data_IF_019762493541
#
_entry.id   IF_019762493541
#
_cell.length_a   1.000
_cell.length_b   1.000
_cell.length_c   1.000
_cell.angle_alpha   90.00
_cell.angle_beta   90.00
_cell.angle_gamma   90.00
#
_symmetry.space_group_name_H-M   'P 1'
#
loop_
_entity.id
_entity.type
_entity.pdbx_description
1 polymer ?
#
# COMPACT_ATOMS: atom_id res chain seq x y z
N UNK A 1 -4.46 68.94 35.72
CA UNK A 1 -3.96 67.72 36.62
C UNK A 1 -4.33 66.39 36.10
N UNK A 2 -4.63 65.88 34.72
CA UNK A 2 -3.51 64.55 34.44
C UNK A 2 -3.61 63.13 34.43
N UNK A 3 -4.24 62.23 33.67
CA UNK A 3 -3.51 61.34 33.41
C UNK A 3 -3.92 60.20 33.89
N UNK A 4 -4.04 58.72 33.33
CA UNK A 4 -3.82 58.25 31.78
C UNK A 4 -4.22 57.17 31.90
N UNK A 5 -5.44 56.42 30.93
CA UNK A 5 -5.43 54.99 30.48
C UNK A 5 -4.23 54.08 30.59
N UNK A 6 -3.98 52.70 30.79
CA UNK A 6 -3.48 51.78 29.30
C UNK A 6 -4.77 50.88 29.32
N UNK A 7 -5.19 50.55 28.23
CA UNK A 7 -5.31 49.76 26.75
C UNK A 7 -4.12 48.33 28.03
N UNK A 8 -4.97 47.24 28.14
CA UNK A 8 -4.54 46.19 27.90
C UNK A 8 -5.15 45.29 26.69
N UNK A 9 -4.12 44.96 25.67
CA UNK A 9 -4.55 44.54 24.69
C UNK A 9 -4.54 43.15 24.94
N UNK A 10 -5.74 42.64 24.62
CA UNK A 10 -5.87 40.82 25.10
C UNK A 10 -5.32 40.69 23.54
N UNK A 11 -4.30 39.80 23.82
CA UNK A 11 -3.10 39.09 22.85
C UNK A 11 -3.99 37.96 22.13
N UNK A 12 -4.70 38.01 21.05
CA UNK A 12 -4.66 36.69 20.30
C UNK A 12 -4.15 35.15 19.54
N UNK A 13 -3.31 34.85 20.69
CA UNK A 13 -2.47 34.04 20.59
C UNK A 13 -3.09 33.08 18.96
N UNK A 14 -3.64 33.30 18.30
CA UNK A 14 -4.00 32.34 17.46
C UNK A 14 -2.86 31.28 17.16
N UNK A 15 -3.25 30.47 17.62
CA UNK A 15 -2.01 28.98 17.74
C UNK A 15 -3.21 28.27 16.40
N UNK A 16 -2.28 28.57 15.36
CA UNK A 16 -1.98 28.12 14.11
C UNK A 16 -1.69 26.20 14.27
N UNK A 17 -2.73 25.26 14.57
CA UNK A 17 -2.81 24.00 14.54
C UNK A 17 -2.52 23.82 12.86
N UNK A 18 -1.58 24.11 12.90
CA UNK A 18 -0.78 23.28 11.21
C UNK A 18 -1.01 21.74 11.33
N UNK A 19 -2.63 21.69 11.14
CA UNK A 19 -3.00 19.97 10.96
C UNK A 19 -2.04 19.39 9.37
N UNK A 20 -0.61 19.11 10.13
CA UNK A 20 -0.14 18.01 9.19
C UNK A 20 -0.45 16.88 9.26
N UNK A 21 -1.91 16.55 8.31
CA UNK A 21 -1.95 15.75 7.52
C UNK A 21 -0.75 14.92 7.35
N UNK A 22 -0.56 13.83 7.98
CA UNK A 22 0.68 13.20 7.55
C UNK A 22 -0.14 12.20 6.74
N UNK A 23 0.57 12.67 5.23
CA UNK A 23 0.29 11.78 4.09
C UNK A 23 0.83 10.35 5.09
N UNK A 24 -0.78 9.51 5.10
CA UNK A 24 0.09 8.25 5.77
C UNK A 24 0.46 7.25 4.46
N UNK A 25 1.59 7.20 4.40
CA UNK A 25 2.39 6.92 2.97
C UNK A 25 2.56 5.18 3.78
N UNK A 26 1.62 4.16 3.29
CA UNK A 26 2.13 2.70 3.47
C UNK A 26 3.19 2.36 3.15
N UNK A 27 4.08 1.49 3.92
CA UNK A 27 4.87 0.50 3.48
C UNK A 27 4.47 -0.75 2.92
N UNK A 28 5.22 -1.18 2.07
CA UNK A 28 4.70 -2.99 1.74
C UNK A 28 5.87 -3.40 1.31
N UNK A 29 6.19 -4.92 1.71
CA UNK A 29 7.41 -5.49 1.17
C UNK A 29 6.87 -5.94 -0.45
N UNK A 30 8.34 -5.39 -1.33
CA UNK A 30 8.12 -5.42 -2.62
C UNK A 30 8.81 -6.48 -2.65
N UNK A 31 8.30 -7.92 -3.96
CA UNK A 31 9.51 -9.16 -3.79
C UNK A 31 8.81 -9.57 -4.87
N UNK A 32 9.55 -10.47 -5.91
CA UNK A 32 8.78 -11.25 -6.93
C UNK A 32 10.09 -12.53 -6.83
N UNK A 33 8.97 -13.45 -6.90
CA UNK A 33 9.95 -15.25 -6.24
C UNK A 33 9.57 -16.21 -7.20
N UNK A 34 10.32 -17.57 -7.35
CA UNK A 34 9.62 -18.08 -8.15
C UNK A 34 9.63 -19.52 -6.97
N UNK A 35 10.06 -19.46 -5.59
CA UNK A 35 10.17 -20.34 -4.64
C UNK A 35 9.30 -20.14 -3.79
N UNK A 36 9.09 -20.56 -2.53
CA UNK A 36 8.27 -20.20 -1.03
C UNK A 36 8.19 -19.00 -0.96
N UNK A 37 6.75 -18.77 -0.35
CA UNK A 37 6.52 -16.93 -0.23
C UNK A 37 7.58 -16.44 1.21
N UNK A 38 7.98 -17.28 2.14
CA UNK A 38 8.96 -16.82 3.07
C UNK A 38 10.34 -16.06 2.60
N UNK A 39 10.97 -16.89 1.43
CA UNK A 39 12.06 -16.16 0.88
C UNK A 39 11.67 -14.92 0.34
N UNK A 40 9.93 -15.01 0.37
CA UNK A 40 9.97 -13.26 -0.29
C UNK A 40 10.03 -12.29 0.32
N UNK A 41 9.76 -12.92 1.87
CA UNK A 41 9.45 -11.80 3.02
C UNK A 41 11.03 -11.78 3.15
N UNK A 42 12.05 -12.57 2.93
CA UNK A 42 13.38 -12.65 3.50
C UNK A 42 14.29 -11.81 2.69
N UNK A 43 13.75 -11.50 1.33
CA UNK A 43 14.50 -10.99 0.77
C UNK A 43 14.14 -9.59 -0.04
N UNK A 44 12.47 -9.68 0.27
CA UNK A 44 11.84 -8.69 0.04
C UNK A 44 12.02 -7.25 0.13
N UNK A 45 12.24 -6.62 -0.48
CA UNK A 45 12.43 -4.98 -0.15
C UNK A 45 10.99 -3.93 0.53
N UNK A 46 11.25 -3.61 1.58
CA UNK A 46 10.34 -3.01 1.94
C UNK A 46 10.40 -1.44 1.15
N UNK A 47 9.52 -0.51 0.40
CA UNK A 47 8.92 0.45 -0.29
C UNK A 47 7.68 1.13 0.80
N UNK A 48 8.38 2.04 0.13
CA UNK A 48 7.47 3.72 0.49
C UNK A 48 6.20 3.08 -0.89
N UNK A 49 4.73 3.33 -0.62
CA UNK A 49 3.76 3.39 -1.34
C UNK A 49 3.29 4.83 -1.96
N UNK A 50 3.76 5.01 -3.15
CA UNK A 50 3.77 6.43 -3.84
C UNK A 50 3.08 5.97 -5.93
N UNK A 51 3.29 6.82 -6.43
CA UNK A 51 2.52 6.77 -7.45
C UNK A 51 3.44 6.21 -8.52
N UNK A 52 4.97 6.40 -8.30
CA UNK A 52 5.79 5.30 -9.25
C UNK A 52 5.98 3.73 -8.83
N UNK A 53 6.27 3.52 -7.06
CA UNK A 53 6.64 2.26 -7.00
C UNK A 53 4.91 1.99 -7.44
N UNK A 54 3.64 1.80 -6.99
CA UNK A 54 2.33 1.64 -7.67
C UNK A 54 2.34 1.44 -9.60
N UNK A 55 2.54 2.11 -9.80
CA UNK A 55 2.11 2.21 -11.50
C UNK A 55 3.32 1.27 -12.04
N UNK A 56 4.77 1.30 -11.72
CA UNK A 56 5.78 0.28 -12.02
C UNK A 56 4.98 -1.13 -11.59
N UNK A 57 4.82 -1.51 -10.55
CA UNK A 57 4.13 -2.90 -10.50
C UNK A 57 2.67 -2.63 -10.88
N UNK A 58 2.53 -1.97 -11.14
CA UNK A 58 0.71 -2.33 -12.21
C UNK A 58 1.52 -2.62 -13.23
N UNK A 59 2.36 -2.20 -14.18
CA UNK A 59 3.04 -2.29 -15.82
C UNK A 59 3.60 -3.48 -15.40
N UNK A 60 3.94 -4.22 -14.13
CA UNK A 60 4.26 -5.36 -14.15
C UNK A 60 2.97 -6.55 -14.48
N UNK A 61 1.86 -6.13 -13.62
CA UNK A 61 0.96 -7.23 -13.37
C UNK A 61 0.12 -6.89 -14.77
N UNK A 62 0.45 -6.35 -15.80
CA UNK A 62 -0.90 -6.05 -17.03
C UNK A 62 0.11 -6.72 -17.76
N UNK A 63 2.22 -6.57 -18.02
CA UNK A 63 2.31 -7.88 -18.77
C UNK A 63 1.83 -8.88 -18.29
N UNK A 64 1.35 -9.66 -17.61
CA UNK A 64 1.40 -10.85 -16.61
C UNK A 64 -0.52 -11.14 -17.30
N UNK A 65 -0.79 -10.08 -17.23
CA UNK A 65 -2.50 -10.21 -17.41
C UNK A 65 -2.79 -8.65 -18.20
N UNK A 66 -3.29 -8.54 -19.39
CA UNK A 66 -3.41 -7.35 -20.42
C UNK A 66 -4.71 -7.07 -19.99
N UNK A 67 -5.76 -7.62 -19.28
CA UNK A 67 -6.88 -7.42 -18.95
C UNK A 67 -7.11 -6.69 -17.37
N UNK A 68 -5.63 -6.42 -16.45
CA UNK A 68 -5.68 -5.38 -15.89
C UNK A 68 -5.72 -4.18 -16.44
N UNK A 69 -6.53 -3.34 -15.85
CA UNK A 69 -6.76 -1.75 -16.47
C UNK A 69 -6.31 -0.73 -15.28
N UNK A 70 -5.77 0.51 -15.77
CA UNK A 70 -5.18 0.85 -14.70
C UNK A 70 -6.42 1.65 -14.30
N UNK A 71 -6.44 2.08 -12.83
CA UNK A 71 -7.61 2.80 -12.23
C UNK A 71 -7.62 4.23 -12.92
N UNK A 72 -9.07 5.16 -13.40
CA UNK A 72 -9.13 6.01 -14.16
C UNK A 72 -8.69 7.25 -12.76
N UNK A 73 -8.72 7.08 -11.61
CA UNK A 73 -8.36 7.63 -10.21
C UNK A 73 -7.47 7.21 -9.62
N UNK A 74 -7.00 7.34 -8.51
CA UNK A 74 -5.94 7.22 -7.43
C UNK A 74 -6.60 7.10 -6.12
N UNK A 75 -7.34 6.51 -5.35
CA UNK A 75 -7.92 6.23 -4.27
C UNK A 75 -6.62 6.12 -3.58
N UNK A 76 -5.68 6.41 -3.11
CA UNK A 76 -4.37 5.64 -2.08
C UNK A 76 -4.12 4.70 -2.60
N UNK A 77 -3.24 4.01 -1.90
CA UNK A 77 -2.43 3.01 -2.44
C UNK A 77 -2.67 1.99 -1.49
N UNK A 78 -2.11 0.69 -1.97
CA UNK A 78 -2.44 -0.78 -1.39
C UNK A 78 -1.40 -1.74 -1.02
N UNK A 79 -1.27 -2.57 -0.16
CA UNK A 79 -0.23 -3.95 -0.34
C UNK A 79 -1.25 -5.02 -0.75
N UNK A 80 -0.39 -5.86 -1.91
CA UNK A 80 -0.93 -6.45 -2.38
C UNK A 80 -0.13 -8.28 -2.38
N UNK A 81 -0.50 -9.23 -2.55
CA UNK A 81 0.38 -10.63 -2.61
C UNK A 81 -0.23 -11.28 -3.70
N UNK A 82 0.09 -11.54 -4.58
CA UNK A 82 -0.31 -12.94 -5.49
C UNK A 82 0.23 -13.88 -6.38
N UNK A 83 -0.41 -15.07 -5.98
CA UNK A 83 0.50 -16.36 -7.00
C UNK A 83 -0.12 -16.05 -8.59
N UNK A 84 1.25 -16.00 -9.08
CA UNK A 84 0.73 -16.23 -10.59
C UNK A 84 1.10 -17.20 -11.35
N UNK A 85 0.53 -17.87 -11.88
CA UNK A 85 0.79 -18.95 -12.75
C UNK A 85 0.92 -20.17 -11.78
N UNK A 86 2.41 -21.17 -12.06
CA UNK A 86 2.59 -22.72 -11.64
C UNK A 86 3.12 -21.60 -9.86
N UNK A 87 4.19 -21.06 -9.81
CA UNK A 87 4.86 -20.88 -8.86
C UNK A 87 5.03 -19.45 -8.45
N UNK A 88 5.17 -18.49 -8.94
CA UNK A 88 5.60 -17.14 -9.01
C UNK A 88 4.68 -16.18 -7.82
N UNK A 89 5.46 -15.88 -6.91
CA UNK A 89 4.53 -15.03 -6.08
C UNK A 89 5.10 -13.58 -6.61
N UNK A 90 4.20 -12.99 -6.31
CA UNK A 90 4.27 -11.18 -6.31
C UNK A 90 4.11 -10.36 -5.07
N UNK A 91 4.34 -9.62 -4.69
CA UNK A 91 4.31 -8.93 -3.18
C UNK A 91 4.57 -7.24 -3.69
N UNK A 92 3.81 -6.37 -3.55
CA UNK A 92 4.21 -5.02 -3.55
C UNK A 92 3.12 -3.91 -3.51
N UNK A 93 3.68 -2.64 -4.06
CA UNK A 93 2.35 -1.34 -3.97
C UNK A 93 1.09 -1.76 -5.00
N UNK A 94 0.14 -1.30 -4.57
CA UNK A 94 -0.66 -0.78 -5.75
C UNK A 94 -1.81 0.20 -5.46
N UNK A 95 -2.60 0.59 -6.23
CA UNK A 95 -3.87 1.49 -6.10
C UNK A 95 -4.73 0.48 -5.40
N UNK A 96 -4.83 1.40 -4.58
CA UNK A 96 -6.28 0.77 -3.72
C UNK A 96 -7.30 0.23 -4.08
N UNK A 97 -7.57 0.79 -5.25
CA UNK A 97 -9.15 0.75 -6.28
C UNK A 97 -8.69 -0.07 -7.28
N UNK A 98 -7.91 -0.52 -7.26
CA UNK A 98 -7.23 -1.83 -8.15
C UNK A 98 -7.97 -3.17 -8.01
N UNK A 99 -8.21 -3.54 -8.58
CA UNK A 99 -9.47 -5.41 -8.42
C UNK A 99 -8.25 -6.51 -8.85
N UNK A 100 -6.79 -6.28 -8.80
CA UNK A 100 -6.00 -7.48 -8.99
C UNK A 100 -6.53 -8.51 -8.88
N UNK A 101 -7.07 -9.05 -7.86
CA UNK A 101 -7.50 -10.50 -7.67
C UNK A 101 -8.70 -10.79 -8.07
N UNK A 102 -9.36 -9.88 -8.67
CA UNK A 102 -10.47 -10.81 -9.33
C UNK A 102 -9.84 -10.79 -11.05
N UNK A 103 -8.94 -10.13 -11.53
CA UNK A 103 -7.70 -10.44 -12.50
C UNK A 103 -7.95 -11.49 -12.89
N UNK A 104 -7.03 -11.83 -11.90
CA UNK A 104 -5.99 -13.31 -12.07
C UNK A 104 -6.91 -13.90 -11.79
N UNK A 105 -7.91 -14.26 -10.77
CA UNK A 105 -8.81 -15.19 -10.31
C UNK A 105 -9.49 -16.01 -11.71
N UNK A 106 -9.80 -15.38 -12.58
CA UNK A 106 -10.32 -16.02 -13.91
C UNK A 106 -10.08 -16.67 -14.58
N UNK A 107 -8.09 -16.85 -14.40
CA UNK A 107 -7.64 -16.82 -15.19
C UNK A 107 -6.95 -18.63 -14.24
N UNK A 108 -6.96 -18.88 -13.01
CA UNK A 108 -6.21 -19.94 -12.86
C UNK A 108 -7.63 -21.06 -11.97
N UNK A 109 -7.41 -22.02 -12.32
CA UNK A 109 -8.17 -23.14 -11.60
C UNK A 109 -7.63 -24.12 -11.14
N UNK A 110 -7.00 -24.38 -9.91
CA UNK A 110 -7.82 -23.89 -8.81
C UNK A 110 -7.62 -22.56 -8.58
N UNK A 111 -8.28 -21.37 -7.99
CA UNK A 111 -8.19 -19.76 -7.42
C UNK A 111 -6.67 -20.04 -6.32
N UNK A 112 -5.72 -19.31 -7.23
CA UNK A 112 -4.73 -18.71 -6.47
C UNK A 112 -4.71 -17.90 -5.31
N UNK A 113 -4.27 -17.94 -4.29
CA UNK A 113 -3.94 -17.31 -2.92
C UNK A 113 -3.88 -15.64 -3.92
N UNK A 114 -4.62 -14.82 -3.21
CA UNK A 114 -4.22 -13.18 -3.89
C UNK A 114 -5.43 -12.32 -2.53
N UNK A 115 -4.36 -11.51 -1.73
CA UNK A 115 -4.48 -10.72 -0.67
C UNK A 115 -4.21 -9.03 -1.48
N UNK A 116 -5.23 -8.08 -0.50
CA UNK A 116 -4.78 -7.18 -0.61
C UNK A 116 -5.20 -6.35 0.87
N UNK A 117 -4.61 -5.07 1.40
CA UNK A 117 -4.49 -4.78 2.81
C UNK A 117 -4.08 -3.24 2.85
N UNK A 118 -4.25 -2.61 4.16
CA UNK A 118 -4.07 -1.31 3.91
C UNK A 118 -2.76 -0.73 4.97
N UNK A 119 -2.56 -1.50 5.94
CA UNK A 119 -1.55 -1.43 6.88
C UNK A 119 -0.02 -1.91 6.39
N UNK A 120 0.70 -1.37 7.06
CA UNK A 120 2.06 -1.35 6.93
C UNK A 120 2.63 -2.86 7.16
N UNK A 121 3.46 -2.85 5.95
CA UNK A 121 4.31 -4.70 5.92
C UNK A 121 3.02 -5.83 5.77
N UNK A 122 1.50 -5.28 5.44
CA UNK A 122 0.16 -6.49 6.05
C UNK A 122 0.63 -7.71 4.95
N UNK A 123 1.48 -7.45 3.80
CA UNK A 123 1.50 -8.41 2.73
C UNK A 123 2.72 -9.39 2.93
N UNK A 124 3.25 -9.06 4.58
CA UNK A 124 4.25 -10.34 4.90
C UNK A 124 3.44 -11.59 4.94
N UNK A 125 4.31 -12.66 5.22
CA UNK A 125 3.23 -13.92 6.32
C UNK A 125 3.86 -13.46 7.57
N UNK A 126 2.64 -12.80 8.54
CA UNK A 126 2.64 -12.80 9.74
C UNK A 126 2.69 -14.50 9.96
N UNK A 127 4.25 -14.89 10.76
CA UNK A 127 4.62 -15.93 11.14
C UNK A 127 3.60 -16.68 12.18
N UNK A 128 2.71 -15.96 12.82
CA UNK A 128 1.21 -16.36 13.57
C UNK A 128 0.60 -17.39 12.75
N UNK A 129 -0.12 -16.99 11.56
CA UNK A 129 -1.01 -17.83 10.47
C UNK A 129 -0.36 -19.06 10.07
N UNK A 130 1.09 -19.74 10.48
CA UNK A 130 1.61 -20.99 9.66
C UNK A 130 1.60 -22.08 10.93
N UNK A 131 1.27 -21.45 12.10
CA UNK A 131 1.82 -22.87 13.37
C UNK A 131 0.39 -23.00 14.24
N UNK A 132 -0.37 -22.07 13.91
CA UNK A 132 -1.96 -22.08 14.22
C UNK A 132 -3.26 -22.76 13.72
N UNK A 133 -2.83 -23.38 12.49
CA UNK A 133 -3.64 -23.64 11.11
C UNK A 133 -3.12 -25.36 11.49
#
# INVERSE_FOLDING_TARGET
>A
MSSSWPSVAVGIALLLFAVTKSAYCIKCIECKSDLYEEACDAVGKVVTCNEDNASEHFRYLQKLDKSLQEPRWNKGYACMKIKVGNHRLVKGCIYANLDVCMAFRKRAKPAKPCSICQDNECNSIKYRDYYLN
#
